data_IF_650276104768
#
_entry.id   IF_650276104768
#
_cell.length_a   1.000
_cell.length_b   1.000
_cell.length_c   1.000
_cell.angle_alpha   90.00
_cell.angle_beta   90.00
_cell.angle_gamma   90.00
#
_symmetry.space_group_name_H-M   'P 1'
#
loop_
_entity.id
_entity.type
_entity.pdbx_description
1 polymer ?
#
# COMPACT_ATOMS: atom_id res chain seq x y z
N UNK A 1 10.45 -10.22 -34.14
CA UNK A 1 10.81 -10.93 -33.71
C UNK A 1 9.50 -10.99 -32.59
N UNK A 2 9.30 -12.43 -32.39
CA UNK A 2 8.45 -12.50 -31.14
C UNK A 2 8.62 -11.72 -29.86
N UNK A 3 7.35 -11.28 -29.56
CA UNK A 3 7.42 -10.49 -28.10
C UNK A 3 7.51 -11.36 -27.11
N UNK A 4 7.48 -10.87 -25.78
CA UNK A 4 7.57 -11.70 -24.46
C UNK A 4 6.40 -11.21 -24.08
N UNK A 5 6.09 -12.71 -24.01
CA UNK A 5 4.22 -12.72 -22.91
C UNK A 5 4.62 -12.89 -21.49
N UNK A 6 4.25 -11.74 -20.90
CA UNK A 6 4.17 -11.75 -19.68
C UNK A 6 2.25 -11.54 -19.39
N UNK A 7 2.20 -11.87 -17.84
CA UNK A 7 1.01 -11.54 -17.11
C UNK A 7 1.16 -10.65 -15.65
N UNK A 8 0.28 -9.57 -15.26
CA UNK A 8 0.26 -8.62 -13.97
C UNK A 8 -0.66 -9.13 -13.53
N UNK A 9 -0.80 -9.35 -12.70
CA UNK A 9 -1.95 -8.92 -11.31
C UNK A 9 -1.95 -7.64 -10.80
N UNK A 10 -2.66 -6.81 -10.76
CA UNK A 10 -2.61 -5.61 -10.38
C UNK A 10 -4.37 -5.52 -9.85
N UNK A 11 -4.39 -4.33 -8.90
CA UNK A 11 -5.76 -3.06 -8.10
C UNK A 11 -6.06 -2.75 -10.02
N UNK A 12 -7.72 -2.15 -9.57
CA UNK A 12 -8.00 -0.88 -10.69
C UNK A 12 -7.70 0.26 -10.64
N UNK A 13 -6.55 0.77 -10.70
CA UNK A 13 -6.42 1.77 -10.37
C UNK A 13 -6.14 3.17 -11.86
N UNK A 14 -6.27 3.98 -11.72
CA UNK A 14 -6.24 5.23 -12.80
C UNK A 14 -5.03 5.05 -13.40
N UNK A 15 -4.12 4.92 -12.62
CA UNK A 15 -2.66 5.19 -13.11
C UNK A 15 -2.08 3.79 -13.73
N UNK A 16 -2.88 2.80 -13.40
CA UNK A 16 -2.37 1.65 -14.48
C UNK A 16 -3.95 1.57 -15.50
N UNK A 17 -4.48 2.23 -15.43
CA UNK A 17 -5.91 1.90 -16.35
C UNK A 17 -5.08 2.09 -18.26
N UNK A 18 -4.04 2.69 -18.31
CA UNK A 18 -3.52 2.80 -19.84
C UNK A 18 -2.56 1.53 -20.55
N UNK A 19 -2.06 1.23 -19.27
CA UNK A 19 -1.82 -0.35 -19.34
C UNK A 19 -2.76 -1.56 -19.40
N UNK A 20 -4.31 -1.40 -18.42
CA UNK A 20 -4.91 -2.30 -18.78
C UNK A 20 -6.07 -2.07 -20.32
N UNK A 21 -5.94 -1.06 -20.52
CA UNK A 21 -6.87 -0.95 -21.67
C UNK A 21 -6.03 -0.58 -23.23
N UNK A 22 -4.91 -1.02 -23.04
CA UNK A 22 -4.16 -0.97 -24.22
C UNK A 22 -3.36 0.09 -24.41
N UNK A 23 -3.73 1.45 -24.10
CA UNK A 23 -3.42 2.97 -24.65
C UNK A 23 -2.00 2.66 -24.20
N UNK A 24 -1.33 2.15 -23.66
CA UNK A 24 0.19 2.05 -23.43
C UNK A 24 0.66 0.24 -23.66
N UNK A 25 1.54 0.04 -24.67
CA UNK A 25 2.16 -1.18 -24.67
C UNK A 25 3.73 -1.01 -23.85
N UNK A 26 3.97 -2.04 -24.07
CA UNK A 26 5.25 -2.36 -23.43
C UNK A 26 6.30 -2.83 -24.37
N UNK A 27 7.44 -2.09 -24.60
CA UNK A 27 7.95 -2.52 -25.45
C UNK A 27 9.01 -3.90 -25.37
N UNK A 28 8.64 -4.26 -26.84
CA UNK A 28 9.01 -6.16 -26.93
C UNK A 28 8.49 -6.85 -25.85
N UNK A 29 7.25 -6.76 -25.27
CA UNK A 29 6.48 -7.09 -24.44
C UNK A 29 4.99 -7.45 -24.49
N UNK A 30 4.38 -8.48 -25.00
CA UNK A 30 3.12 -8.44 -24.73
C UNK A 30 2.59 -8.47 -23.43
N UNK A 31 2.19 -7.38 -22.56
CA UNK A 31 1.27 -7.67 -21.10
C UNK A 31 0.22 -7.82 -21.14
N UNK A 32 -0.56 -8.90 -20.58
CA UNK A 32 -1.69 -9.16 -20.11
C UNK A 32 -1.78 -8.91 -18.66
N UNK A 33 -2.84 -7.60 -18.01
CA UNK A 33 -2.94 -7.45 -17.48
C UNK A 33 -4.83 -7.58 -16.71
N UNK A 34 -4.48 -8.58 -15.54
CA UNK A 34 -5.25 -8.87 -14.92
C UNK A 34 -5.48 -8.11 -13.33
N UNK A 35 -6.84 -7.14 -13.78
CA UNK A 35 -7.10 -6.73 -12.45
C UNK A 35 -7.69 -7.28 -11.54
N UNK A 36 -7.78 -8.11 -10.31
CA UNK A 36 -8.57 -8.25 -9.71
C UNK A 36 -8.64 -7.92 -8.18
N UNK A 37 -9.69 -8.22 -7.48
CA UNK A 37 -9.65 -7.93 -6.20
C UNK A 37 -8.46 -8.36 -5.47
N UNK A 38 -8.24 -7.90 -4.16
CA UNK A 38 -6.89 -7.49 -3.54
C UNK A 38 -6.50 -8.81 -2.82
N UNK A 39 -7.48 -10.05 -2.50
CA UNK A 39 -7.60 -11.20 -1.93
C UNK A 39 -6.97 -12.31 -2.95
N UNK A 40 -7.17 -12.03 -3.84
CA UNK A 40 -6.91 -12.46 -5.42
C UNK A 40 -5.52 -12.10 -6.03
N UNK A 41 -5.78 -11.19 -5.84
CA UNK A 41 -4.20 -10.52 -6.39
C UNK A 41 -2.93 -11.04 -5.45
N UNK A 42 -3.10 -11.07 -3.75
CA UNK A 42 -2.10 -11.93 -3.15
C UNK A 42 -1.97 -13.44 -3.35
N UNK A 43 -3.24 -13.97 -3.22
CA UNK A 43 -3.29 -15.31 -4.00
C UNK A 43 -2.39 -15.75 -5.22
N UNK A 44 -2.54 -14.87 -6.92
CA UNK A 44 -2.16 -14.82 -7.80
C UNK A 44 -0.53 -15.03 -7.41
N UNK A 45 0.23 -13.80 -6.59
CA UNK A 45 1.61 -13.71 -6.81
C UNK A 45 2.39 -14.80 -5.50
N UNK A 46 1.74 -15.12 -4.51
CA UNK A 46 2.12 -16.38 -3.56
C UNK A 46 2.30 -17.38 -4.31
N UNK A 47 1.25 -17.83 -4.82
CA UNK A 47 1.23 -18.98 -6.33
C UNK A 47 2.02 -18.95 -7.80
N UNK A 48 2.80 -17.65 -7.27
CA UNK A 48 3.79 -17.41 -8.69
C UNK A 48 2.61 -18.19 -10.27
N UNK A 49 0.82 -17.40 -9.92
CA UNK A 49 0.35 -17.78 -11.49
C UNK A 49 0.62 -16.72 -12.65
N UNK A 50 1.48 -15.83 -11.99
CA UNK A 50 1.63 -14.68 -12.86
C UNK A 50 2.97 -14.08 -13.19
N UNK A 51 3.25 -13.52 -13.29
CA UNK A 51 5.00 -13.26 -13.82
C UNK A 51 5.39 -11.94 -12.99
N UNK A 52 4.55 -11.03 -13.24
CA UNK A 52 4.24 -9.68 -12.22
C UNK A 52 2.92 -9.72 -11.13
N UNK A 53 3.29 -9.13 -9.99
CA UNK A 53 1.71 -8.72 -9.55
C UNK A 53 2.07 -7.61 -8.76
N UNK A 54 1.38 -7.00 -8.40
CA UNK A 54 0.98 -6.10 -7.31
C UNK A 54 0.94 -6.79 -5.49
N UNK A 55 1.99 -6.17 -4.86
CA UNK A 55 2.44 -6.49 -3.50
C UNK A 55 2.30 -5.69 -2.63
N UNK A 56 1.75 -6.12 -1.16
CA UNK A 56 1.58 -5.32 0.08
C UNK A 56 3.14 -5.18 0.31
N UNK A 57 3.65 -4.11 0.42
CA UNK A 57 5.23 -3.98 1.20
C UNK A 57 5.52 -4.85 2.26
N UNK A 58 5.27 -4.44 3.40
CA UNK A 58 5.30 -5.26 4.54
C UNK A 58 5.65 -6.80 4.34
N UNK A 59 4.42 -7.11 3.66
CA UNK A 59 4.20 -8.67 2.98
C UNK A 59 5.26 -8.64 2.18
N UNK A 60 5.91 -8.24 1.14
CA UNK A 60 6.87 -8.09 0.08
C UNK A 60 8.13 -8.17 1.30
N UNK A 61 8.59 -7.57 1.93
CA UNK A 61 9.67 -7.76 3.02
C UNK A 61 9.49 -9.02 3.78
N UNK A 62 8.48 -9.81 4.29
CA UNK A 62 8.57 -10.60 5.27
C UNK A 62 8.56 -12.06 4.32
N UNK A 63 7.82 -12.41 2.69
CA UNK A 63 7.82 -13.32 2.26
C UNK A 63 9.07 -13.37 1.45
N UNK A 64 9.91 -12.34 1.28
CA UNK A 64 10.98 -12.38 0.46
C UNK A 64 12.37 -13.16 1.32
N UNK A 65 11.99 -12.83 2.77
CA UNK A 65 13.58 -13.69 3.96
C UNK A 65 13.33 -14.95 3.36
N UNK A 66 11.92 -15.64 3.04
CA UNK A 66 11.98 -16.97 2.88
C UNK A 66 11.74 -17.30 1.38
N UNK A 67 11.57 -16.86 0.38
CA UNK A 67 11.82 -16.70 -1.14
C UNK A 67 12.68 -15.72 -1.89
N UNK A 68 13.54 -16.51 -2.63
CA UNK A 68 15.01 -15.60 -2.76
C UNK A 68 14.45 -15.42 -4.26
N UNK A 69 13.96 -16.08 -5.05
CA UNK A 69 13.52 -15.77 -6.51
C UNK A 69 12.25 -14.34 -6.79
N UNK A 70 12.01 -13.62 -5.14
CA UNK A 70 11.03 -12.37 -5.42
C UNK A 70 11.96 -11.51 -5.03
N UNK A 71 11.56 -11.17 -6.31
CA UNK A 71 12.16 -9.26 -5.94
C UNK A 71 10.86 -8.09 -6.27
N UNK A 72 11.22 -7.11 -6.33
CA UNK A 72 10.32 -5.61 -6.69
C UNK A 72 10.80 -4.59 -7.61
N UNK A 73 10.19 -4.74 -8.60
CA UNK A 73 10.30 -3.38 -9.59
C UNK A 73 9.72 -2.10 -8.61
N UNK A 74 10.59 -0.92 -8.57
CA UNK A 74 10.49 0.39 -7.88
C UNK A 74 9.48 1.38 -8.33
N UNK A 75 7.84 0.31 -8.80
CA UNK A 75 6.77 0.43 -9.23
C UNK A 75 5.76 0.62 -8.26
N UNK A 76 5.53 1.85 -7.66
CA UNK A 76 4.22 1.86 -6.58
C UNK A 76 2.55 2.16 -6.59
N UNK A 77 2.00 1.49 -6.73
CA UNK A 77 0.99 1.53 -7.67
C UNK A 77 -0.16 2.11 -6.84
N UNK A 78 0.19 1.90 -5.53
CA UNK A 78 -0.57 2.13 -3.67
C UNK A 78 0.35 3.04 -3.22
N UNK A 79 -0.18 4.49 -2.62
CA UNK A 79 0.43 5.05 -1.74
C UNK A 79 -0.79 6.11 -1.12
N UNK A 80 -0.71 6.39 0.23
CA UNK A 80 -1.47 6.80 0.89
C UNK A 80 -1.16 7.04 2.02
N UNK A 81 -2.01 8.71 2.36
CA UNK A 81 -1.83 8.75 3.91
C UNK A 81 -3.01 8.35 4.74
N UNK A 82 -2.57 7.91 6.37
CA UNK A 82 -3.67 7.03 7.06
C UNK A 82 -3.92 7.93 7.75
N UNK A 83 -4.18 9.12 8.72
CA UNK A 83 -4.69 9.63 10.02
C UNK A 83 -6.33 9.76 9.43
N UNK A 84 -6.48 9.69 8.31
CA UNK A 84 -7.63 9.75 8.51
C UNK A 84 -8.79 8.35 8.67
N UNK A 85 -7.95 7.50 8.51
CA UNK A 85 -9.20 5.80 8.67
C UNK A 85 -8.53 5.30 9.95
N UNK A 86 -8.42 6.19 11.60
CA UNK A 86 -8.37 5.57 12.93
C UNK A 86 -9.86 6.28 12.81
N UNK A 87 -10.70 5.32 13.63
CA UNK A 87 -12.08 5.45 13.91
C UNK A 87 -11.94 5.18 15.75
N UNK A 88 -13.23 5.92 16.52
CA UNK A 88 -13.15 5.52 17.86
C UNK A 88 -14.61 5.86 18.55
N UNK A 89 -14.61 4.89 19.14
CA UNK A 89 -16.02 4.83 19.82
C UNK A 89 -16.32 6.54 20.77
N UNK A 90 -17.13 7.10 20.39
CA UNK A 90 -17.26 8.55 20.66
C UNK A 90 -17.72 8.58 22.38
N UNK A 91 -17.63 7.48 23.23
CA UNK A 91 -18.74 7.10 24.67
C UNK A 91 -16.48 6.87 25.35
N UNK A 92 -15.78 5.94 24.35
CA UNK A 92 -14.75 5.36 25.16
C UNK A 92 -13.59 6.97 25.31
N UNK A 93 -14.38 8.14 25.04
CA UNK A 93 -13.58 9.50 25.75
C UNK A 93 -12.47 9.63 24.85
N UNK A 94 -11.78 9.02 23.99
CA UNK A 94 -10.09 9.22 23.39
C UNK A 94 -10.42 10.64 22.75
N UNK A 95 -9.90 11.11 23.07
CA UNK A 95 -9.57 12.78 22.15
C UNK A 95 -8.57 13.35 21.46
N UNK A 96 -7.25 12.37 21.94
CA UNK A 96 -6.10 12.32 21.11
C UNK A 96 -5.29 11.37 21.05
N UNK A 97 -4.81 10.96 20.66
CA UNK A 97 -3.62 9.78 20.35
C UNK A 97 -3.27 9.03 21.53
N UNK A 98 -2.49 10.06 22.15
CA UNK A 98 -2.44 9.36 23.54
C UNK A 98 -3.43 8.45 24.19
N UNK A 99 -4.39 9.11 24.30
CA UNK A 99 -5.51 8.51 24.90
C UNK A 99 -5.54 6.52 24.13
N UNK A 100 -5.47 6.78 23.18
CA UNK A 100 -4.84 4.82 22.69
C UNK A 100 -4.31 4.24 23.93
N UNK A 101 -3.33 4.95 24.72
CA UNK A 101 -2.39 3.70 25.61
C UNK A 101 -3.23 3.37 26.47
N UNK A 102 -3.21 1.61 26.02
CA UNK A 102 -3.99 0.71 27.07
C UNK A 102 -5.35 0.36 26.29
N UNK A 103 -5.86 0.96 25.44
CA UNK A 103 -6.86 0.96 24.94
C UNK A 103 -6.89 -0.42 24.11
N UNK A 104 -8.21 -0.49 23.73
CA UNK A 104 -8.52 -1.93 22.86
C UNK A 104 -8.58 -1.18 21.34
N UNK A 105 -7.74 -2.15 20.30
CA UNK A 105 -8.16 -1.12 18.92
C UNK A 105 -8.00 -2.74 18.21
N UNK A 106 -9.05 -2.61 17.24
CA UNK A 106 -8.81 -3.43 16.12
C UNK A 106 -8.20 -3.18 14.51
N UNK A 107 -7.25 -3.83 14.57
CA UNK A 107 -6.38 -3.83 12.97
C UNK A 107 -6.81 -4.35 12.47
N UNK A 108 -6.55 -4.57 11.04
CA UNK A 108 -7.50 -5.45 9.75
C UNK A 108 -5.81 -6.54 10.21
N UNK A 109 -5.85 -7.69 10.63
CA UNK A 109 -4.58 -8.47 10.42
C UNK A 109 -3.41 -7.10 11.26
N UNK A 110 -1.88 -7.77 11.45
CA UNK A 110 -0.73 -7.11 11.74
C UNK A 110 0.18 -6.45 10.86
N UNK A 111 0.26 -7.56 9.69
CA UNK A 111 1.10 -7.10 8.74
C UNK A 111 0.64 -6.27 7.75
N UNK A 112 -0.40 -5.92 7.62
CA UNK A 112 -0.99 -4.86 6.31
C UNK A 112 0.32 -3.13 6.49
N UNK A 113 0.65 -3.11 5.36
CA UNK A 113 1.31 -1.55 5.45
C UNK A 113 0.81 -0.58 6.25
N UNK A 114 -0.88 -0.37 5.49
CA UNK A 114 -1.74 0.89 6.73
C UNK A 114 -1.35 0.49 7.92
N UNK A 115 -0.99 -0.99 8.92
CA UNK A 115 -1.17 -0.54 10.33
C UNK A 115 0.36 -0.67 10.77
N UNK A 116 0.97 -1.07 9.93
CA UNK A 116 2.37 -0.83 10.20
C UNK A 116 3.32 0.42 10.13
N UNK A 117 2.13 1.20 9.15
CA UNK A 117 2.59 2.35 9.02
C UNK A 117 2.38 3.23 10.33
N UNK A 118 0.44 2.99 10.48
CA UNK A 118 0.63 3.78 11.43
C UNK A 118 0.92 3.42 12.93
N UNK A 119 1.21 2.44 13.09
CA UNK A 119 1.71 2.12 14.53
C UNK A 119 3.23 2.56 14.39
N UNK A 120 3.92 2.62 14.00
CA UNK A 120 5.33 3.31 13.63
C UNK A 120 5.12 4.99 13.34
N UNK A 121 4.11 6.12 12.85
CA UNK A 121 3.66 7.14 12.81
C UNK A 121 2.96 7.50 14.53
N UNK A 122 2.29 6.74 15.00
CA UNK A 122 1.42 7.31 16.45
C UNK A 122 2.82 6.57 17.92
N UNK A 123 3.52 5.54 17.40
CA UNK A 123 5.30 5.66 17.95
C UNK A 123 5.42 6.83 18.04
N UNK A 124 6.26 7.15 16.74
CA UNK A 124 7.76 8.34 16.49
C UNK A 124 6.90 9.90 16.53
N UNK A 125 5.58 9.87 16.06
CA UNK A 125 5.10 11.46 16.08
C UNK A 125 3.85 12.00 17.16
N UNK A 126 3.29 10.75 17.27
CA UNK A 126 2.35 11.06 18.58
C UNK A 126 2.46 10.47 19.81
N UNK A 127 3.06 9.89 20.07
CA UNK A 127 3.90 9.40 21.26
C UNK A 127 3.15 8.00 21.58
N UNK A 128 2.65 7.22 21.01
CA UNK A 128 2.24 6.12 21.89
C UNK A 128 2.72 4.84 21.17
N UNK A 129 3.77 4.15 22.12
CA UNK A 129 4.38 3.17 22.21
C UNK A 129 4.11 2.15 21.39
N UNK A 130 4.39 1.06 20.51
CA UNK A 130 3.89 -0.20 19.50
C UNK A 130 2.78 -1.12 20.66
N UNK A 131 3.74 -1.18 22.18
CA UNK A 131 3.36 -2.08 23.36
C UNK A 131 2.16 -2.10 24.08
N UNK A 132 1.63 -0.56 23.84
CA UNK A 132 0.62 -0.26 24.77
C UNK A 132 -0.30 -0.04 24.30
N UNK A 133 -0.64 -0.57 22.87
CA UNK A 133 -2.08 -0.76 21.91
C UNK A 133 -2.38 -2.49 22.28
N UNK A 134 -3.83 -2.40 23.12
CA UNK A 134 -4.12 -3.85 22.53
C UNK A 134 -4.94 -4.17 20.95
N UNK A 135 -3.81 -4.46 20.72
CA UNK A 135 -4.47 -5.45 19.27
C UNK A 135 -5.86 -6.42 19.70
N UNK A 136 -7.00 -6.37 19.23
CA UNK A 136 -8.12 -7.25 19.53
C UNK A 136 -8.10 -7.38 17.59
N UNK A 137 -7.85 -9.59 18.00
CA UNK A 137 -8.36 -9.43 16.59
C UNK A 137 -10.19 -9.99 16.78
N UNK A 138 -10.78 -9.26 15.84
CA UNK A 138 -12.62 -9.70 15.50
C UNK A 138 -12.57 -10.95 15.29
N UNK A 139 -12.06 -11.71 14.62
CA UNK A 139 -12.05 -13.07 14.21
C UNK A 139 -11.45 -14.28 14.65
N UNK A 140 -10.57 -13.94 16.37
CA UNK A 140 -9.42 -14.82 16.67
C UNK A 140 -8.65 -15.49 15.54
N UNK A 141 -8.02 -14.89 14.91
CA UNK A 141 -7.25 -15.62 13.53
C UNK A 141 -6.20 -14.40 13.63
N UNK A 142 -5.15 -14.10 14.63
CA UNK A 142 -3.87 -13.32 15.03
C UNK A 142 -2.96 -14.09 13.75
N UNK A 143 -2.99 -13.25 12.70
CA UNK A 143 -1.83 -13.12 11.76
C UNK A 143 -1.93 -13.83 10.47
N UNK A 144 -3.12 -14.05 10.08
CA UNK A 144 -3.05 -14.56 8.32
C UNK A 144 -4.92 -14.25 8.48
N UNK A 145 -5.35 -13.55 7.95
CA UNK A 145 -6.76 -13.74 6.79
C UNK A 145 -6.66 -14.80 6.25
N UNK A 146 -7.17 -16.27 5.92
CA UNK A 146 -7.01 -16.57 5.21
C UNK A 146 -7.17 -15.90 3.49
N UNK A 147 -6.59 -16.54 3.06
CA UNK A 147 -6.83 -15.88 1.40
C UNK A 147 -8.27 -15.91 0.65
N UNK A 148 -9.12 -17.20 0.92
CA UNK A 148 -9.96 -17.79 1.00
C UNK A 148 -10.68 -17.44 1.45
N UNK A 149 -11.00 -16.00 2.67
CA UNK A 149 -11.88 -15.51 3.56
C UNK A 149 -11.84 -16.79 4.99
N UNK A 150 -12.01 -16.51 5.79
CA UNK A 150 -12.72 -17.39 7.02
C UNK A 150 -13.79 -17.79 6.53
N UNK A 151 -14.34 -19.23 6.37
CA UNK A 151 -15.33 -19.77 6.26
C UNK A 151 -16.73 -18.75 6.88
N UNK A 152 -17.60 -18.47 5.62
CA UNK A 152 -18.71 -17.70 5.25
C UNK A 152 -18.81 -16.22 6.16
N UNK A 153 -17.16 -15.43 6.26
CA UNK A 153 -16.69 -13.98 6.57
C UNK A 153 -15.74 -13.89 5.04
N UNK A 154 -16.22 -13.78 4.27
CA UNK A 154 -15.81 -12.12 3.83
C UNK A 154 -14.56 -10.78 3.88
N UNK A 155 -14.31 -10.24 2.84
CA UNK A 155 -13.25 -9.19 3.57
C UNK A 155 -14.61 -7.92 4.00
N UNK A 156 -15.61 -7.92 3.36
CA UNK A 156 -17.04 -7.10 3.63
C UNK A 156 -17.19 -7.90 5.00
N UNK A 157 -17.37 -8.72 5.54
CA UNK A 157 -17.31 -9.24 7.06
C UNK A 157 -16.70 -8.90 7.69
N UNK A 158 -15.84 -9.48 7.65
CA UNK A 158 -14.20 -8.70 8.88
C UNK A 158 -14.53 -7.30 9.23
N UNK A 159 -14.99 -6.56 8.10
CA UNK A 159 -15.40 -4.50 8.33
C UNK A 159 -16.23 -4.59 9.02
N UNK A 160 -17.55 -5.55 8.50
CA UNK A 160 -18.75 -5.04 9.81
C UNK A 160 -18.31 -5.81 10.68
N UNK A 161 -18.36 -6.48 11.19
CA UNK A 161 -18.00 -7.14 12.39
C UNK A 161 -16.75 -6.08 12.96
N UNK A 162 -15.65 -5.68 12.91
CA UNK A 162 -14.94 -4.52 13.60
C UNK A 162 -15.88 -3.29 13.69
N UNK A 163 -16.38 -3.12 12.72
CA UNK A 163 -17.47 -2.12 12.70
C UNK A 163 -18.39 -1.78 14.14
N UNK A 164 -19.09 -3.02 13.61
CA UNK A 164 -20.04 -3.54 14.82
C UNK A 164 -19.24 -3.39 16.11
N UNK A 165 -18.20 -4.08 16.72
CA UNK A 165 -17.23 -4.19 17.98
C UNK A 165 -17.29 -2.37 18.18
N UNK A 166 -17.00 -2.18 17.64
CA UNK A 166 -16.98 -0.43 17.63
C UNK A 166 -18.04 -0.07 18.49
N UNK A 167 -18.92 0.31 17.57
CA UNK A 167 -20.61 0.42 17.90
C UNK A 167 -20.87 0.32 19.02
N UNK A 168 -20.97 -1.11 19.23
CA UNK A 168 -21.05 -1.62 20.77
C UNK A 168 -20.29 -1.49 22.11
N UNK A 169 -19.14 -0.86 21.59
CA UNK A 169 -18.05 -0.17 22.96
C UNK A 169 -17.37 -1.85 23.18
N UNK A 170 -17.56 -2.62 22.46
CA UNK A 170 -16.66 -3.83 22.79
C UNK A 170 -15.13 -4.09 22.23
N UNK A 171 -15.00 -2.71 21.71
CA UNK A 171 -13.53 -1.99 21.08
C UNK A 171 -13.23 -0.49 21.64
N UNK A 172 -12.36 0.22 21.76
CA UNK A 172 -12.23 1.37 21.85
C UNK A 172 -12.33 1.81 20.49
N UNK A 173 -11.02 1.90 19.58
CA UNK A 173 -10.77 1.94 18.24
C UNK A 173 -10.90 1.04 17.06
N UNK A 174 -10.87 1.55 15.65
CA UNK A 174 -10.36 0.94 14.65
C UNK A 174 -9.79 1.27 13.85
N UNK A 175 -8.37 0.88 12.88
CA UNK A 175 -8.12 1.15 11.95
C UNK A 175 -8.77 0.15 11.06
N UNK A 176 -9.24 1.23 10.02
CA UNK A 176 -9.90 0.61 8.65
C UNK A 176 -9.00 0.88 7.55
N UNK A 177 -9.52 -0.09 6.72
CA UNK A 177 -8.77 -0.03 5.10
C UNK A 177 -9.95 1.13 4.49
N UNK A 178 -11.19 1.63 4.52
CA UNK A 178 -11.98 2.72 3.84
C UNK A 178 -12.43 3.73 5.43
N UNK A 179 -13.25 4.25 5.01
CA UNK A 179 -14.25 5.02 5.81
C UNK A 179 -15.70 3.94 6.03
N UNK A 180 -16.02 3.93 7.38
CA UNK A 180 -17.02 2.57 7.63
C UNK A 180 -17.99 3.14 7.34
N UNK A 181 -19.06 2.62 7.15
CA UNK A 181 -20.72 2.83 6.46
C UNK A 181 -21.51 3.57 7.69
N UNK A 182 -21.08 3.22 9.03
CA UNK A 182 -21.86 3.68 10.12
C UNK A 182 -21.44 5.63 10.00
N UNK A 183 -20.07 5.50 10.21
CA UNK A 183 -19.57 7.32 9.92
C UNK A 183 -20.00 7.61 8.88
N UNK A 184 -20.09 7.26 7.65
CA UNK A 184 -20.83 7.68 6.36
C UNK A 184 -22.32 8.32 6.70
N UNK A 185 -22.66 7.28 7.40
CA UNK A 185 -24.24 7.17 7.48
C UNK A 185 -24.88 8.20 8.87
N UNK A 186 -23.72 9.11 9.46
CA UNK A 186 -23.81 9.63 10.36
C UNK A 186 -24.67 9.20 11.97
N UNK A 187 -23.99 8.09 12.05
CA UNK A 187 -23.95 7.32 14.03
C UNK A 187 -23.44 8.05 14.72
N UNK A 188 -23.55 8.61 15.63
CA UNK A 188 -23.24 9.19 16.53
C UNK A 188 -22.03 8.62 17.49
N UNK A 189 -22.17 7.11 17.63
CA UNK A 189 -21.55 6.41 18.20
C UNK A 189 -19.96 6.47 17.59
N UNK A 190 -19.27 6.41 16.44
CA UNK A 190 -18.32 6.68 15.88
C UNK A 190 -17.91 8.04 15.22
N UNK A 191 -16.87 8.07 15.45
CA UNK A 191 -16.41 9.63 15.21
C UNK A 191 -14.58 8.90 14.83
N UNK A 192 -14.03 10.23 13.88
CA UNK A 192 -12.87 10.57 13.33
C UNK A 192 -11.44 10.29 15.27
N UNK A 193 -10.53 9.87 15.09
CA UNK A 193 -9.33 10.40 15.85
C UNK A 193 -8.88 11.59 15.62
N UNK A 194 -8.37 11.74 14.42
CA UNK A 194 -8.28 12.99 13.46
C UNK A 194 -9.14 13.66 12.96
N UNK A 195 -10.30 14.45 13.32
CA UNK A 195 -11.31 15.15 12.82
C UNK A 195 -10.22 16.35 11.45
N UNK A 196 -9.28 16.66 12.25
CA UNK A 196 -8.16 17.73 11.00
C UNK A 196 -7.06 16.78 10.36
N UNK A 197 -7.56 15.42 10.25
CA UNK A 197 -6.54 14.67 9.23
C UNK A 197 -5.44 14.84 8.33
N UNK A 198 -6.54 16.27 7.54
CA UNK A 198 -5.74 16.62 6.21
C UNK A 198 -4.28 17.70 6.30
N UNK A 199 -4.67 18.50 7.83
CA UNK A 199 -3.85 19.33 7.90
C UNK A 199 -2.70 18.63 8.59
N UNK A 200 -3.09 17.68 9.24
CA UNK A 200 -1.92 16.86 10.16
C UNK A 200 -1.21 15.88 9.05
N UNK A 201 -1.40 15.13 7.91
CA UNK A 201 -1.50 14.94 6.99
C UNK A 201 -0.23 16.10 6.04
N UNK A 202 -0.35 16.91 5.97
CA UNK A 202 0.35 17.90 5.44
C UNK A 202 1.56 18.36 6.04
N UNK A 203 1.63 18.45 7.47
CA UNK A 203 2.25 18.71 8.21
C UNK A 203 3.51 16.83 8.42
N UNK A 204 2.87 15.92 8.94
CA UNK A 204 3.60 14.96 8.72
C UNK A 204 4.66 15.18 7.56
N UNK A 205 4.06 15.40 5.90
CA UNK A 205 4.97 15.21 5.36
C UNK A 205 5.93 16.38 4.93
N UNK A 206 5.37 17.80 5.46
CA UNK A 206 6.44 18.76 5.55
C UNK A 206 7.89 18.20 6.34
N UNK A 207 7.58 17.69 8.02
CA UNK A 207 8.46 17.21 8.91
C UNK A 207 9.16 16.05 8.40
N UNK A 208 8.56 15.34 7.56
CA UNK A 208 9.39 13.63 6.86
C UNK A 208 9.87 13.56 5.69
N UNK A 209 9.16 13.89 4.97
CA UNK A 209 9.32 14.11 3.41
C UNK A 209 8.72 12.55 2.73
N UNK A 210 7.49 12.18 4.33
CA UNK A 210 6.95 10.59 3.19
C UNK A 210 5.38 10.69 2.88
N UNK A 211 5.13 10.41 1.87
CA UNK A 211 4.07 9.88 1.29
C UNK A 211 4.02 8.75 1.32
N UNK A 212 3.40 7.77 2.61
CA UNK A 212 3.58 6.21 2.80
C UNK A 212 3.22 5.27 1.49
N UNK A 213 3.72 4.43 0.82
CA UNK A 213 4.18 3.42 0.04
C UNK A 213 3.80 2.39 0.64
N UNK A 214 2.06 2.04 0.50
CA UNK A 214 1.74 0.58 0.44
C UNK A 214 2.09 0.10 -0.29
N UNK A 215 2.23 -0.03 -1.42
CA UNK A 215 2.54 -1.60 -2.04
C UNK A 215 3.75 -1.05 -3.69
N UNK A 216 4.30 -2.58 -4.01
CA UNK A 216 5.39 -2.65 -5.04
C UNK A 216 4.58 -3.50 -5.82
N UNK A 217 5.63 -3.61 -7.36
CA UNK A 217 5.10 -4.87 -8.12
C UNK A 217 6.02 -5.52 -7.72
N UNK A 218 5.62 -6.93 -7.70
CA UNK A 218 7.07 -7.81 -7.74
C UNK A 218 7.17 -8.26 -9.03
N UNK A 219 8.32 -9.29 -9.32
CA UNK A 219 8.77 -9.97 -10.34
C UNK A 219 9.91 -11.06 -9.94
N UNK A 220 9.57 -11.92 -10.47
CA UNK A 220 10.51 -13.39 -10.37
C UNK A 220 11.88 -12.88 -11.25
N UNK A 221 13.07 -13.11 -10.13
CA UNK A 221 14.60 -13.51 -10.42
C UNK A 221 14.85 -14.49 -11.35
N UNK A 222 14.09 -15.00 -12.20
CA UNK A 222 14.26 -15.81 -12.70
C UNK A 222 13.59 -15.60 -14.31
N UNK A 223 12.50 -14.48 -14.45
CA UNK A 223 12.46 -13.99 -15.38
C UNK A 223 13.21 -12.69 -15.38
N UNK A 224 13.77 -11.73 -14.38
CA UNK A 224 14.91 -11.16 -14.85
C UNK A 224 16.29 -11.64 -15.46
N UNK A 225 16.62 -12.08 -14.78
CA UNK A 225 17.58 -13.45 -15.60
C UNK A 225 17.51 -13.82 -16.61
N UNK A 226 16.10 -14.12 -17.53
CA UNK A 226 16.20 -14.71 -19.02
C UNK A 226 15.75 -13.54 -19.55
N UNK A 227 15.37 -12.16 -19.30
CA UNK A 227 15.25 -11.16 -20.06
C UNK A 227 15.50 -9.83 -19.30
N UNK A 228 16.52 -9.73 -18.92
CA UNK A 228 17.49 -8.25 -18.10
C UNK A 228 17.16 -7.16 -18.31
N UNK A 229 16.51 -6.63 -19.91
CA UNK A 229 16.23 -5.98 -20.28
C UNK A 229 14.70 -5.64 -19.47
N UNK A 230 13.71 -6.57 -19.56
CA UNK A 230 12.53 -6.36 -19.35
C UNK A 230 11.95 -5.25 -18.19
N UNK A 231 12.38 -5.44 -17.26
CA UNK A 231 12.51 -4.40 -16.03
C UNK A 231 12.50 -3.08 -16.19
N UNK A 232 13.38 -2.77 -17.45
CA UNK A 232 13.91 -1.39 -17.38
C UNK A 232 12.44 -1.11 -18.34
N UNK A 233 11.64 -1.75 -19.50
CA UNK A 233 10.62 -1.53 -20.31
C UNK A 233 9.73 -1.45 -20.10
N UNK A 234 9.31 -2.52 -18.43
CA UNK A 234 8.25 -2.85 -17.90
C UNK A 234 7.98 -0.94 -17.00
N UNK A 235 9.16 -0.55 -16.30
CA UNK A 235 8.97 0.76 -15.63
C UNK A 235 8.63 2.23 -16.71
N UNK A 236 9.43 1.66 -17.34
CA UNK A 236 8.79 3.24 -18.85
C UNK A 236 7.35 3.14 -19.36
N UNK A 237 7.18 1.86 -19.61
CA UNK A 237 5.17 1.65 -19.70
C UNK A 237 4.69 2.10 -18.01
N UNK A 238 4.69 1.80 -16.95
CA UNK A 238 4.14 2.24 -15.76
C UNK A 238 4.45 3.53 -15.89
N UNK A 239 5.55 3.97 -15.79
CA UNK A 239 5.64 5.58 -15.42
C UNK A 239 4.85 6.26 -16.97
N UNK A 240 4.64 5.84 -18.37
CA UNK A 240 4.03 6.28 -19.35
C UNK A 240 2.56 6.47 -18.42
N UNK A 241 1.81 4.95 -18.72
CA UNK A 241 0.64 5.14 -18.23
C UNK A 241 0.29 6.04 -17.19
N UNK A 242 0.94 6.07 -16.10
CA UNK A 242 0.85 7.17 -15.05
C UNK A 242 0.45 8.40 -15.42
N UNK A 243 1.76 9.11 -16.26
CA UNK A 243 1.61 10.30 -17.00
C UNK A 243 0.26 10.50 -17.95
N UNK A 244 0.13 9.86 -18.60
CA UNK A 244 -1.30 9.54 -19.32
C UNK A 244 -2.34 9.69 -17.93
N UNK A 245 -2.48 8.61 -17.33
CA UNK A 245 -3.26 8.83 -15.77
C UNK A 245 -3.69 10.72 -15.41
N UNK A 246 -2.23 10.86 -15.43
CA UNK A 246 -2.41 12.42 -14.92
C UNK A 246 -2.85 12.94 -15.48
N UNK A 247 -2.50 13.26 -17.01
CA UNK A 247 -3.07 14.45 -18.19
C UNK A 247 -4.89 13.97 -18.11
N UNK A 248 -5.32 12.87 -17.91
CA UNK A 248 -6.59 12.68 -17.66
C UNK A 248 -7.23 13.53 -16.71
N UNK A 249 -6.56 13.03 -15.81
CA UNK A 249 -7.11 13.82 -14.22
C UNK A 249 -7.23 15.42 -14.16
N UNK A 250 -6.84 15.84 -14.76
CA UNK A 250 -6.09 17.16 -14.96
C UNK A 250 -7.34 17.64 -15.65
N UNK A 251 -8.24 16.88 -16.32
CA UNK A 251 -9.55 17.20 -17.32
C UNK A 251 -10.50 17.53 -16.45
N UNK A 252 -11.56 18.62 -16.05
CA UNK A 252 -12.50 18.56 -15.18
C UNK A 252 -13.75 17.70 -16.17
N UNK A 253 -13.50 17.32 -17.42
CA UNK A 253 -14.47 16.59 -17.71
C UNK A 253 -14.49 14.71 -17.35
N UNK A 254 -13.29 14.68 -16.90
CA UNK A 254 -13.10 13.19 -16.20
C UNK A 254 -13.22 12.97 -15.32
N UNK A 255 -13.31 14.00 -14.23
CA UNK A 255 -13.71 13.43 -12.84
C UNK A 255 -14.64 14.60 -12.31
N UNK A 256 -15.86 14.03 -12.60
CA UNK A 256 -17.16 14.25 -11.98
C UNK A 256 -17.32 15.06 -10.55
N UNK A 257 -16.36 15.76 -9.86
CA UNK A 257 -15.86 16.12 -8.70
C UNK A 257 -15.93 17.73 -8.61
N UNK A 258 -16.52 18.56 -8.07
CA UNK A 258 -16.66 19.88 -8.77
C UNK A 258 -15.19 20.65 -7.85
N UNK A 259 -14.87 19.77 -6.66
CA UNK A 259 -13.98 20.90 -5.88
C UNK A 259 -12.69 19.87 -6.23
N UNK A 260 -12.65 19.36 -7.65
CA UNK A 260 -11.20 18.19 -7.92
C UNK A 260 -9.85 19.36 -8.27
N UNK A 261 -10.45 20.47 -8.94
CA UNK A 261 -9.54 21.48 -9.50
C UNK A 261 -8.69 21.84 -8.10
N UNK A 262 -8.86 22.43 -6.90
CA UNK A 262 -8.43 23.16 -5.91
C UNK A 262 -7.73 21.73 -4.73
N UNK A 263 -8.23 20.63 -5.46
CA UNK A 263 -7.51 19.12 -4.20
C UNK A 263 -6.58 19.01 -5.02
N UNK A 264 -6.24 19.07 -6.62
CA UNK A 264 -5.54 19.24 -7.35
C UNK A 264 -4.30 20.12 -6.80
N UNK A 265 -4.36 21.26 -7.59
CA UNK A 265 -3.60 22.22 -7.56
C UNK A 265 -2.76 22.32 -5.70
N UNK A 266 -3.50 22.08 -4.69
CA UNK A 266 -3.19 21.52 -3.49
C UNK A 266 -2.37 20.69 -3.36
N UNK A 267 -2.55 19.58 -4.13
CA UNK A 267 -1.36 18.19 -4.12
C UNK A 267 -0.47 18.86 -4.88
N UNK A 268 -0.24 19.23 -5.88
CA UNK A 268 1.04 19.86 -6.38
C UNK A 268 2.06 20.63 -6.26
N UNK A 269 1.01 21.69 -4.76
CA UNK A 269 1.62 22.94 -4.22
C UNK A 269 2.32 22.11 -2.43
N UNK A 270 2.31 21.03 -2.36
CA UNK A 270 2.19 20.13 -1.06
C UNK A 270 3.50 18.99 -1.61
N UNK A 271 2.96 18.31 -2.46
CA UNK A 271 3.78 17.31 -2.84
C UNK A 271 4.63 17.16 -4.38
N UNK A 272 4.44 18.12 -5.30
CA UNK A 272 5.15 18.38 -6.13
C UNK A 272 4.15 17.88 -7.00
N UNK A 273 5.17 17.80 -8.52
CA UNK A 273 4.69 17.45 -9.70
C UNK A 273 4.00 15.78 -9.81
N UNK A 274 4.70 15.01 -9.24
CA UNK A 274 4.99 13.67 -9.53
C UNK A 274 4.76 13.01 -8.30
N UNK A 275 3.65 12.99 -7.22
CA UNK A 275 3.76 12.17 -6.06
C UNK A 275 4.01 10.59 -5.92
N UNK A 276 3.51 10.08 -7.05
CA UNK A 276 3.99 8.89 -7.54
C UNK A 276 5.07 8.59 -8.11
N UNK A 277 6.04 9.48 -8.04
CA UNK A 277 7.25 9.02 -8.70
C UNK A 277 8.11 7.74 -8.72
N UNK A 278 7.97 7.22 -9.70
CA UNK A 278 8.52 5.55 -9.25
C UNK A 278 10.20 5.35 -9.39
N UNK A 279 10.71 4.47 -9.12
CA UNK A 279 12.68 4.30 -9.41
C UNK A 279 12.90 4.25 -7.87
N UNK A 280 14.21 3.97 -7.74
CA UNK A 280 14.52 4.53 -6.18
C UNK A 280 15.39 5.48 -6.19
N UNK A 281 14.88 6.54 -6.36
CA UNK A 281 15.48 7.83 -6.18
C UNK A 281 15.52 8.05 -4.49
N UNK A 282 15.68 9.81 -3.69
CA UNK A 282 16.52 9.33 -2.71
C UNK A 282 15.37 9.50 -1.73
N UNK A 283 13.61 10.29 -2.56
CA UNK A 283 12.52 10.28 -1.77
C UNK A 283 11.76 8.64 -1.43
N UNK A 284 11.95 7.73 -2.26
CA UNK A 284 11.18 6.43 -2.24
C UNK A 284 12.14 5.22 -1.31
N UNK A 285 13.97 6.00 -1.38
CA UNK A 285 14.32 5.09 -0.90
C UNK A 285 14.57 5.64 1.00
N UNK A 286 13.82 6.74 0.73
CA UNK A 286 13.46 7.17 2.56
C UNK A 286 12.32 6.74 2.93
N UNK A 287 11.50 6.44 2.08
CA UNK A 287 10.09 6.34 2.36
C UNK A 287 10.38 4.57 2.80
N UNK A 288 11.08 3.40 1.65
CA UNK A 288 11.15 2.40 1.56
C UNK A 288 11.95 1.96 3.03
N UNK A 289 13.38 2.88 3.17
CA UNK A 289 13.82 2.56 4.25
C UNK A 289 13.22 2.64 5.69
N UNK A 290 11.89 3.93 5.88
CA UNK A 290 11.26 3.89 7.02
C UNK A 290 10.73 2.75 7.27
N UNK A 291 10.04 2.40 6.41
CA UNK A 291 8.88 1.27 6.56
C UNK A 291 9.24 -0.02 7.17
N UNK A 292 10.81 -0.15 6.20
CA UNK A 292 11.38 -1.36 6.83
C UNK A 292 12.00 -1.57 7.75
N UNK A 293 12.44 -0.23 8.45
CA UNK A 293 12.90 -0.08 10.20
C UNK A 293 11.57 -0.35 10.79
N UNK A 294 10.18 -0.08 10.32
CA UNK A 294 8.88 -0.15 11.24
C UNK A 294 8.56 -1.76 11.49
N UNK A 295 8.97 -2.39 9.90
CA UNK A 295 8.51 -4.19 10.14
C UNK A 295 9.76 -4.38 11.11
N UNK A 296 10.99 -4.15 11.35
CA UNK A 296 11.72 -4.87 11.81
C UNK A 296 11.62 -4.46 13.44
N UNK A 297 11.31 -3.23 13.42
CA UNK A 297 10.83 -3.01 15.37
C UNK A 297 9.22 -3.40 15.51
N UNK A 298 8.25 -3.96 14.97
CA UNK A 298 7.52 -4.62 14.71
C UNK A 298 7.19 -5.94 14.59
N UNK A 299 8.11 -6.71 14.76
CA UNK A 299 9.05 -7.77 14.88
C UNK A 299 8.31 -8.34 13.50
N UNK A 300 8.03 -7.61 12.17
CA UNK A 300 7.84 -8.50 11.21
C UNK A 300 8.33 -9.02 9.85
N UNK A 301 9.96 -8.51 10.31
CA UNK A 301 10.83 -9.14 9.80
C UNK A 301 12.43 -9.34 10.44
N UNK A 302 13.10 -10.14 10.37
CA UNK A 302 14.06 -11.03 11.29
C UNK A 302 15.47 -10.15 11.33
N UNK A 303 15.60 -9.84 9.77
CA UNK A 303 16.79 -9.22 9.37
C UNK A 303 16.57 -7.84 8.41
N UNK A 304 17.41 -6.78 9.04
CA UNK A 304 17.50 -5.91 8.13
C UNK A 304 18.24 -6.17 7.13
N UNK A 305 17.78 -6.18 5.57
CA UNK A 305 18.14 -6.32 4.25
C UNK A 305 18.50 -4.66 3.63
N UNK A 306 19.18 -4.60 3.10
CA UNK A 306 19.38 -3.48 2.15
C UNK A 306 18.21 -3.56 1.32
N UNK A 307 17.73 -2.66 1.05
CA UNK A 307 16.91 -1.86 -0.73
C UNK A 307 17.19 -2.66 -1.84
N UNK A 308 18.85 -2.54 -2.29
CA UNK A 308 19.30 -3.01 -2.89
C UNK A 308 19.60 -4.21 -3.43
N UNK A 309 19.24 -5.53 -1.90
CA UNK A 309 18.61 -7.03 -2.12
C UNK A 309 17.45 -7.05 -2.51
N UNK A 310 16.80 -6.48 -2.13
CA UNK A 310 15.03 -6.31 -2.13
C UNK A 310 14.45 -5.77 -3.81
N UNK A 311 14.60 -4.87 -3.73
CA UNK A 311 14.70 -4.07 -5.39
C UNK A 311 15.67 -4.06 -6.70
N UNK A 312 14.93 -4.42 -7.60
CA UNK A 312 15.88 -4.81 -9.11
C UNK A 312 16.20 -3.10 -9.26
N UNK A 313 17.49 -3.52 -9.34
CA UNK A 313 18.31 -2.12 -10.09
C UNK A 313 18.21 -2.29 -11.10
N UNK A 314 17.78 -1.11 -12.01
CA UNK A 314 17.59 -0.71 -13.21
C UNK A 314 18.70 0.10 -13.84
N UNK A 315 19.43 0.06 -13.71
CA UNK A 315 21.05 0.46 -14.39
C UNK A 315 21.09 -0.77 -15.03
N UNK A 316 21.14 -0.42 -16.39
CA UNK A 316 21.47 -1.02 -17.07
C UNK A 316 22.74 -2.23 -17.32
N UNK A 317 23.80 -1.35 -16.88
CA UNK A 317 24.89 -1.96 -16.34
C UNK A 317 25.16 -2.98 -15.08
N UNK A 318 24.03 -2.56 -14.70
CA UNK A 318 23.99 -3.47 -13.57
C UNK A 318 22.74 -5.12 -13.52
N UNK A 319 21.94 -4.59 -14.70
CA UNK A 319 21.07 -5.73 -15.05
C UNK A 319 21.73 -6.96 -16.01
N UNK A 320 22.97 -6.54 -16.03
CA UNK A 320 23.79 -7.43 -16.87
C UNK A 320 24.00 -9.12 -16.11
N UNK A 321 24.38 -8.50 -14.52
CA UNK A 321 24.67 -8.95 -13.51
C UNK A 321 23.66 -10.62 -13.31
N UNK A 322 22.44 -10.14 -14.05
CA UNK A 322 21.65 -11.13 -14.44
C UNK A 322 21.30 -11.86 -15.73
N UNK A 323 21.83 -11.80 -16.48
CA UNK A 323 22.23 -12.24 -17.77
C UNK A 323 23.50 -13.57 -17.56
N UNK A 324 22.94 -14.63 -17.16
CA UNK A 324 23.50 -16.07 -16.84
C UNK A 324 24.97 -16.35 -17.96
N UNK A 325 26.06 -16.48 -17.66
CA UNK A 325 27.17 -16.73 -17.82
C UNK A 325 26.74 -17.88 -19.24
#
# INVERSE_FOLDING_TARGET
MAKLQLSLACGDYEIMRPLVDGTVQTDGIELTVLTKDRARILQTSRRKECDLAEFNITRYFSDSESDADLFALPVFPHRRFRLAFIFVNTAAGIKEPRDLIGRSLVIRGERPAAAIWLRGMLNEHFGVPYDRLKIVDPLGILGEVPSSGVAGVGPDGWQARSEQMLLDGEVDALISAGVPSSFINGDPRIGRLFPDFNDRDIAYYHETKIFPIMHAVTIQRSLIERAPWAPINLLRAFSEAKAIAYNRAVNPRTAPISFFQKAWEDQQAILGPDPWVYGMNDANRHNLDTILRYCAEQGMVSTTRSLDDLFVNLDEAKLSRFAGH
#
